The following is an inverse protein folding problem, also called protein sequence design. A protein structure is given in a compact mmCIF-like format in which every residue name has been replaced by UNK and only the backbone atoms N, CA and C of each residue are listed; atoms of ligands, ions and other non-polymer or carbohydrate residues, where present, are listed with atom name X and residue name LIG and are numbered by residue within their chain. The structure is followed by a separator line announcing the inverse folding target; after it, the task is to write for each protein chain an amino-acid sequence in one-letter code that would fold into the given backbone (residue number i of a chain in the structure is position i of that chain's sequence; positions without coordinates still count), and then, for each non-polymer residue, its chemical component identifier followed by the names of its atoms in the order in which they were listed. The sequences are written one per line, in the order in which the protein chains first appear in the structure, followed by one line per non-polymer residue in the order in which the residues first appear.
data_IF_775463405405
#
_entry.id   IF_775463405405
#
_cell.length_a   1.000
_cell.length_b   1.000
_cell.length_c   1.000
_cell.angle_alpha   90.00
_cell.angle_beta   90.00
_cell.angle_gamma   90.00
#
_symmetry.space_group_name_H-M   'P 1'
#
loop_
_entity.id
_entity.type
_entity.pdbx_description
1 polymer ?
#
# COMPACT_ATOMS: atom_id res chain seq x y z
N UNK A 1 10.38 6.96 0.97
CA UNK A 1 10.09 5.48 1.08
C UNK A 1 9.87 5.13 2.54
N UNK A 2 9.99 6.33 3.90
CA UNK A 2 9.61 6.35 5.33
C UNK A 2 8.04 6.89 5.36
N UNK A 3 8.15 7.81 4.21
CA UNK A 3 6.19 8.40 3.99
C UNK A 3 5.46 7.19 3.55
N UNK A 4 6.17 6.15 2.73
CA UNK A 4 5.21 4.98 2.15
C UNK A 4 5.37 4.16 3.18
N UNK A 5 6.06 3.63 3.99
CA UNK A 5 5.78 2.72 5.12
C UNK A 5 4.84 3.32 6.26
N UNK A 6 4.99 4.60 6.28
CA UNK A 6 3.87 5.10 7.85
C UNK A 6 2.35 5.32 6.99
N UNK A 7 2.28 5.34 6.03
CA UNK A 7 1.16 5.16 5.24
C UNK A 7 0.49 3.58 4.69
N UNK A 8 1.39 2.65 4.71
CA UNK A 8 1.09 1.70 5.06
C UNK A 8 0.76 1.03 6.55
N UNK A 9 1.41 1.56 7.11
CA UNK A 9 1.42 1.61 8.56
C UNK A 9 -0.01 2.07 9.49
N UNK A 10 -0.73 3.33 8.47
CA UNK A 10 -2.20 3.92 8.69
C UNK A 10 -2.79 2.73 8.11
N UNK A 11 -2.97 2.11 7.01
CA UNK A 11 -3.80 1.69 5.87
C UNK A 11 -4.20 0.44 6.81
N UNK A 12 -3.25 -0.23 7.47
CA UNK A 12 -3.31 -1.72 7.76
C UNK A 12 -3.80 -1.38 9.43
N UNK A 13 -3.44 -0.56 10.20
CA UNK A 13 -4.02 -0.12 11.39
C UNK A 13 -5.48 0.00 11.24
N UNK A 14 -5.91 0.96 10.58
CA UNK A 14 -7.44 1.41 10.12
C UNK A 14 -8.25 -0.05 9.23
N UNK A 15 -7.56 -1.34 8.83
CA UNK A 15 -8.40 -1.87 8.26
C UNK A 15 -8.70 -1.66 6.97
N UNK A 16 -7.90 -0.61 5.95
CA UNK A 16 -7.95 -0.29 4.81
C UNK A 16 -9.11 0.92 4.80
N UNK A 17 -9.58 1.73 5.76
CA UNK A 17 -9.97 2.58 5.79
C UNK A 17 -9.74 4.13 5.52
N UNK A 18 -7.78 4.34 5.87
CA UNK A 18 -6.92 5.28 6.16
C UNK A 18 -5.98 4.92 4.63
N UNK A 19 -6.74 5.71 4.07
CA UNK A 19 -5.53 5.80 2.40
C UNK A 19 -4.26 7.15 2.67
N UNK A 20 -3.24 6.96 3.05
CA UNK A 20 -1.97 7.95 2.96
C UNK A 20 -1.89 7.87 1.71
N UNK A 21 -1.23 9.32 1.20
CA UNK A 21 -1.46 9.92 0.19
C UNK A 21 0.17 9.00 -1.25
N UNK A 22 0.96 8.52 -0.18
CA UNK A 22 1.84 7.79 -0.76
C UNK A 22 1.41 6.43 -1.33
N UNK A 23 0.81 5.27 -0.24
CA UNK A 23 0.30 4.23 -0.53
C UNK A 23 -0.24 4.35 -1.40
N UNK A 24 -1.63 5.25 -1.19
CA UNK A 24 -2.29 5.04 -2.80
C UNK A 24 -1.69 4.89 -4.05
N UNK A 25 -0.73 6.11 -3.87
CA UNK A 25 -0.52 6.51 -5.21
C UNK A 25 0.79 5.31 -5.54
N UNK A 26 1.14 4.27 -4.84
CA UNK A 26 1.80 3.14 -4.92
C UNK A 26 0.96 1.74 -5.18
N UNK A 27 -0.28 2.14 -4.56
CA UNK A 27 -1.29 1.09 -4.77
C UNK A 27 -1.75 1.65 -6.64
N UNK A 28 -2.28 2.17 -6.73
CA UNK A 28 -2.60 2.89 -7.97
C UNK A 28 -1.70 2.16 -8.80
N UNK A 29 -0.81 2.81 -8.61
CA UNK A 29 0.79 2.25 -9.65
C UNK A 29 0.64 0.51 -10.25
N UNK A 30 1.05 0.14 -9.11
CA UNK A 30 0.48 -1.47 -8.87
C UNK A 30 -0.29 -1.74 -9.57
N UNK A 31 -1.53 -1.35 -9.62
CA UNK A 31 -2.56 -1.96 -10.19
C UNK A 31 -2.69 -1.74 -11.78
N UNK A 32 -2.14 -0.14 -11.97
CA UNK A 32 -2.13 0.15 -13.49
C UNK A 32 -0.82 -0.57 -13.92
N UNK A 33 -0.05 -1.02 -13.53
CA UNK A 33 0.98 -1.75 -13.91
C UNK A 33 0.73 -3.21 -14.28
N UNK A 34 0.24 -3.84 -13.32
CA UNK A 34 -0.43 -5.65 -13.73
C UNK A 34 -1.73 -5.54 -13.57
N UNK A 35 -2.24 -6.08 -14.71
CA UNK A 35 -3.67 -6.53 -15.42
C UNK A 35 -4.28 -7.24 -14.50
N UNK A 36 -3.52 -7.66 -13.61
CA UNK A 36 -4.31 -8.86 -12.98
C UNK A 36 -3.13 -8.88 -11.51
N UNK A 37 -3.66 -7.96 -10.74
CA UNK A 37 -2.91 -7.60 -9.85
C UNK A 37 -2.98 -9.19 -8.51
N UNK A 38 -1.75 -9.83 -8.49
CA UNK A 38 -1.56 -10.72 -7.45
C UNK A 38 -1.47 -10.64 -5.48
N UNK A 39 -2.21 -9.31 -5.42
CA UNK A 39 -2.03 -9.06 -4.16
C UNK A 39 -2.98 -7.62 -4.22
N UNK A 40 -3.93 -8.12 -3.05
CA UNK A 40 -4.63 -7.21 -2.23
C UNK A 40 -3.96 -5.92 -1.90
N UNK A 41 -4.63 -4.58 -1.68
CA UNK A 41 -4.24 -3.76 -1.24
C UNK A 41 -3.36 -3.86 0.35
N UNK A 42 -4.63 -5.01 0.56
CA UNK A 42 -3.90 -5.11 2.14
C UNK A 42 -2.63 -6.31 2.21
N UNK A 43 -2.15 -7.23 1.45
CA UNK A 43 -1.30 -7.57 1.36
C UNK A 43 0.28 -6.89 0.70
N UNK A 44 -0.31 -5.21 -0.16
CA UNK A 44 0.71 -4.60 -0.29
C UNK A 44 1.13 -3.76 0.37
N UNK A 45 0.37 -3.40 1.27
CA UNK A 45 0.62 -2.31 2.41
C UNK A 45 1.46 -3.57 3.30
N UNK A 46 1.37 -4.77 3.43
CA UNK A 46 1.85 -5.28 4.45
C UNK A 46 3.48 -5.42 3.84
N UNK A 47 3.24 -6.17 1.86
CA UNK A 47 5.33 -6.12 1.45
C UNK A 47 5.49 -4.35 1.60
N UNK A 48 5.01 -3.21 1.61
CA UNK A 48 5.63 -2.01 1.98
C UNK A 48 6.06 -2.08 3.17
N UNK A 49 5.81 -2.31 4.07
CA UNK A 49 6.01 -2.29 5.45
C UNK A 49 7.61 -3.31 6.12
N UNK A 50 7.24 -4.55 5.25
CA UNK A 50 8.36 -5.66 5.22
C UNK A 50 9.70 -5.13 4.43
N UNK A 51 9.74 -4.21 3.18
CA UNK A 51 10.41 -3.41 2.51
C UNK A 51 11.30 -2.42 2.47
N UNK A 52 10.65 -1.88 4.13
CA UNK A 52 11.32 -0.52 4.16
C UNK A 52 11.36 -0.62 5.53
#
# INVERSE_FOLDING_TARGET
MKKAKNDALAFIGSDGEIRGAQFEQASRYYRSTYNSPLMSDMQLARAIVVAY
#
